data_IF_824017216113
#
_entry.id   IF_824017216113
#
_cell.length_a   1.000
_cell.length_b   1.000
_cell.length_c   1.000
_cell.angle_alpha   90.00
_cell.angle_beta   90.00
_cell.angle_gamma   90.00
#
_symmetry.space_group_name_H-M   'P 1'
#
loop_
_entity.id
_entity.type
_entity.pdbx_description
1 polymer ?
#
# COMPACT_ATOMS: atom_id res chain seq x y z
N UNK A 1 37.50 -19.56 3.18
CA UNK A 1 35.79 -19.64 2.76
C UNK A 1 35.67 -20.72 1.97
N UNK A 2 34.56 -21.25 2.20
CA UNK A 2 34.35 -23.17 0.44
C UNK A 2 33.76 -21.62 -0.03
N UNK A 3 34.22 -21.83 -1.68
CA UNK A 3 34.25 -21.29 -2.93
C UNK A 3 32.91 -21.35 -3.03
N UNK A 4 31.77 -22.71 -2.74
CA UNK A 4 30.14 -22.10 -2.80
C UNK A 4 29.83 -21.60 -1.78
N UNK A 5 30.34 -21.09 -0.64
CA UNK A 5 29.60 -20.26 0.33
C UNK A 5 29.81 -18.60 -0.07
N UNK A 6 30.84 -18.70 -0.74
CA UNK A 6 31.54 -16.99 -1.61
C UNK A 6 30.44 -17.12 -2.68
N UNK A 7 30.45 -18.01 -3.78
CA UNK A 7 29.43 -17.60 -4.89
C UNK A 7 28.21 -17.32 -4.39
N UNK A 8 27.33 -18.14 -3.26
CA UNK A 8 26.19 -17.86 -2.33
C UNK A 8 25.86 -16.72 -2.32
N UNK A 9 27.14 -16.15 -1.61
CA UNK A 9 27.04 -14.75 -0.69
C UNK A 9 26.72 -13.78 -1.80
N UNK A 10 27.59 -13.71 -2.62
CA UNK A 10 27.34 -12.98 -4.20
C UNK A 10 26.02 -13.24 -4.99
N UNK A 11 25.27 -14.33 -5.24
CA UNK A 11 23.84 -14.72 -5.42
C UNK A 11 22.94 -13.74 -4.65
N UNK A 12 23.05 -13.48 -3.78
CA UNK A 12 22.18 -13.29 -2.70
C UNK A 12 22.47 -11.40 -2.84
N UNK A 13 23.67 -10.64 -2.25
CA UNK A 13 23.92 -9.17 -2.92
C UNK A 13 23.30 -8.83 -4.12
N UNK A 14 24.09 -9.93 -5.09
CA UNK A 14 23.28 -9.28 -6.70
C UNK A 14 22.04 -9.54 -6.38
N UNK A 15 20.71 -10.60 -6.43
CA UNK A 15 19.77 -10.39 -5.91
C UNK A 15 18.95 -9.32 -5.34
N UNK A 16 19.59 -8.76 -4.12
CA UNK A 16 19.14 -7.32 -3.40
C UNK A 16 19.09 -6.45 -4.52
N UNK A 17 20.35 -5.93 -5.37
CA UNK A 17 20.60 -5.38 -6.28
C UNK A 17 19.60 -5.00 -7.06
N UNK A 18 19.27 -6.05 -7.79
CA UNK A 18 18.16 -6.51 -8.57
C UNK A 18 17.00 -6.08 -8.06
N UNK A 19 16.55 -6.90 -6.87
CA UNK A 19 14.95 -6.48 -6.19
C UNK A 19 14.71 -4.45 -6.19
N UNK A 20 15.80 -4.02 -5.38
CA UNK A 20 15.78 -2.71 -5.39
C UNK A 20 16.13 -1.60 -6.08
N UNK A 21 16.27 -2.34 -7.38
CA UNK A 21 16.61 -1.36 -8.70
C UNK A 21 17.91 -0.67 -9.00
N UNK A 22 18.43 -0.74 -8.00
CA UNK A 22 20.09 -0.32 -7.16
C UNK A 22 20.88 -0.90 -9.21
N UNK A 23 20.51 -2.22 -9.53
CA UNK A 23 21.15 -2.50 -10.67
C UNK A 23 19.82 -3.72 -12.03
N UNK A 24 19.79 -2.82 -13.16
CA UNK A 24 18.67 -3.55 -14.26
C UNK A 24 19.26 -4.84 -14.75
N UNK A 25 20.53 -5.19 -14.62
CA UNK A 25 21.01 -6.02 -15.37
C UNK A 25 22.39 -7.01 -14.56
N UNK A 26 21.57 -8.14 -14.99
CA UNK A 26 22.67 -9.63 -14.07
C UNK A 26 23.45 -9.62 -13.76
N UNK A 27 24.58 -9.00 -15.21
CA UNK A 27 25.45 -9.19 -15.43
C UNK A 27 26.44 -7.75 -14.44
N UNK A 28 25.84 -6.97 -14.40
CA UNK A 28 26.12 -5.45 -13.46
C UNK A 28 25.89 -5.87 -11.95
N UNK A 29 24.83 -6.65 -11.66
CA UNK A 29 24.22 -7.23 -10.70
C UNK A 29 25.82 -8.15 -9.76
N UNK A 30 25.76 -9.01 -10.77
CA UNK A 30 26.84 -9.97 -9.96
C UNK A 30 27.89 -9.03 -10.44
N UNK A 31 28.86 -8.37 -10.74
CA UNK A 31 30.06 -8.00 -10.85
C UNK A 31 29.95 -6.96 -9.82
N UNK A 32 29.09 -6.17 -9.78
CA UNK A 32 28.57 -5.17 -8.64
C UNK A 32 28.73 -5.93 -7.45
N UNK A 33 28.49 -6.95 -7.21
CA UNK A 33 27.86 -7.78 -6.06
C UNK A 33 29.65 -8.66 -5.67
N UNK A 34 30.23 -8.94 -6.48
CA UNK A 34 31.41 -9.68 -6.70
C UNK A 34 32.25 -8.57 -5.79
N UNK A 35 32.61 -7.03 -6.41
CA UNK A 35 33.11 -6.51 -6.16
C UNK A 35 33.06 -5.75 -4.56
N UNK A 36 32.15 -5.91 -4.27
CA UNK A 36 31.46 -5.32 -3.27
C UNK A 36 32.13 -6.31 -1.66
N UNK A 37 31.50 -7.93 -2.56
CA UNK A 37 32.09 -8.91 -1.15
C UNK A 37 33.39 -9.64 -1.17
N UNK A 38 34.03 -9.11 -2.63
CA UNK A 38 35.21 -10.20 -3.23
C UNK A 38 36.03 -8.94 -2.79
N UNK A 39 37.30 -8.67 -2.34
CA UNK A 39 38.90 -7.70 -2.41
C UNK A 39 39.49 -7.82 -3.58
N UNK A 40 39.34 -8.35 -4.53
CA UNK A 40 39.43 -8.75 -5.96
C UNK A 40 38.85 -9.15 -6.47
N UNK A 41 39.35 -9.51 -8.25
CA UNK A 41 38.95 -9.79 -9.62
C UNK A 41 38.56 -11.46 -9.16
N UNK A 42 37.11 -11.95 -9.38
CA UNK A 42 36.78 -13.11 -9.85
C UNK A 42 37.03 -13.60 -10.95
N UNK A 43 37.52 -15.29 -11.47
CA UNK A 43 37.10 -15.83 -12.17
C UNK A 43 35.52 -15.70 -12.55
N UNK A 44 35.48 -15.89 -14.30
CA UNK A 44 34.55 -15.98 -14.26
C UNK A 44 33.34 -17.13 -14.28
N UNK A 45 34.02 -18.67 -14.23
CA UNK A 45 33.24 -20.00 -13.38
C UNK A 45 33.08 -19.27 -11.85
N UNK A 46 33.83 -18.61 -11.15
CA UNK A 46 32.86 -18.26 -9.40
C UNK A 46 32.22 -17.89 -9.38
N UNK A 47 31.52 -17.06 -10.35
CA UNK A 47 30.60 -15.90 -10.34
C UNK A 47 28.92 -16.88 -10.36
N UNK A 48 27.93 -16.58 -9.76
CA UNK A 48 26.82 -16.93 -9.98
C UNK A 48 26.27 -16.98 -11.25
N UNK A 49 25.36 -18.00 -11.38
CA UNK A 49 24.73 -18.19 -12.69
C UNK A 49 23.58 -16.92 -12.97
N UNK A 50 22.67 -16.80 -13.69
CA UNK A 50 21.34 -15.97 -13.78
C UNK A 50 20.36 -16.86 -13.15
N UNK A 51 19.90 -18.50 -13.34
CA UNK A 51 19.45 -18.87 -12.92
C UNK A 51 19.89 -18.81 -10.82
N UNK A 52 21.04 -19.25 -10.15
CA UNK A 52 21.17 -18.89 -9.55
C UNK A 52 20.63 -17.07 -8.44
N UNK A 53 20.78 -16.48 -9.19
CA UNK A 53 20.93 -14.95 -8.73
C UNK A 53 18.87 -15.00 -9.34
N UNK A 54 18.65 -15.66 -10.34
CA UNK A 54 17.48 -15.66 -10.22
C UNK A 54 16.21 -16.16 -9.06
N UNK A 55 16.66 -17.51 -8.57
CA UNK A 55 16.29 -17.97 -7.31
C UNK A 55 16.57 -17.66 -6.35
N UNK A 56 17.86 -17.15 -5.85
CA UNK A 56 17.98 -15.63 -5.15
C UNK A 56 17.02 -14.46 -5.09
N UNK A 57 16.62 -13.86 -6.03
CA UNK A 57 15.50 -12.99 -6.18
C UNK A 57 14.26 -13.44 -5.85
N UNK A 58 13.82 -14.98 -6.57
CA UNK A 58 12.92 -15.32 -5.80
C UNK A 58 12.46 -15.48 -3.97
N UNK A 59 13.62 -15.78 -3.78
CA UNK A 59 14.23 -16.29 -2.17
C UNK A 59 13.87 -14.15 -1.19
N UNK A 60 14.57 -13.60 -1.95
CA UNK A 60 14.57 -12.18 -1.57
C UNK A 60 13.26 -11.78 -1.55
N UNK A 61 12.53 -11.82 -2.43
CA UNK A 61 10.94 -11.20 -2.89
C UNK A 61 10.44 -12.03 -1.82
N UNK A 62 10.11 -13.41 -1.66
CA UNK A 62 9.46 -14.32 -0.25
C UNK A 62 10.05 -13.45 1.07
N UNK A 63 10.88 -13.67 1.44
CA UNK A 63 11.77 -12.43 2.60
C UNK A 63 10.74 -11.36 3.03
N UNK A 64 10.98 -10.73 1.73
CA UNK A 64 10.74 -8.93 2.02
C UNK A 64 9.47 -8.66 1.41
N UNK A 65 8.00 -9.82 0.97
CA UNK A 65 7.51 -9.44 0.28
C UNK A 65 5.78 -10.49 0.43
N UNK A 66 6.26 -11.39 1.45
CA UNK A 66 5.21 -12.88 1.39
C UNK A 66 3.80 -12.23 1.99
N UNK A 67 3.88 -11.17 2.89
CA UNK A 67 2.40 -11.23 3.31
C UNK A 67 1.65 -9.81 3.00
N UNK A 68 2.43 -8.81 2.48
CA UNK A 68 1.68 -7.05 1.46
C UNK A 68 1.62 -7.69 0.44
N UNK A 69 2.59 -8.44 -0.48
CA UNK A 69 1.85 -8.97 -1.98
C UNK A 69 0.91 -9.95 -1.83
N UNK A 70 0.68 -10.38 -1.46
CA UNK A 70 -0.54 -11.70 -0.91
C UNK A 70 -1.79 -10.74 -0.57
N UNK A 71 -1.57 -9.88 0.44
CA UNK A 71 -2.58 -8.89 0.58
C UNK A 71 -2.83 -7.86 -0.82
N UNK A 72 -1.89 -7.56 -1.15
CA UNK A 72 -1.96 -6.29 -2.52
C UNK A 72 -2.38 -7.22 -3.60
N UNK A 73 -2.48 -8.47 -3.32
CA UNK A 73 -2.68 -9.46 -4.81
C UNK A 73 -4.03 -9.91 -4.67
N UNK A 74 -4.65 -10.03 -3.40
CA UNK A 74 -5.98 -10.15 -2.79
C UNK A 74 -6.83 -9.10 -3.33
N UNK A 75 -6.51 -7.30 -2.95
CA UNK A 75 -7.31 -6.51 -3.43
C UNK A 75 -7.58 -6.13 -4.85
N UNK A 76 -6.21 -6.81 -5.51
CA UNK A 76 -5.80 -6.49 -6.75
C UNK A 76 -7.15 -7.71 -7.45
N UNK A 77 -6.93 -8.45 -7.08
CA UNK A 77 -8.33 -9.52 -7.31
C UNK A 77 -9.63 -9.18 -7.08
N UNK A 78 -9.91 -8.72 -6.20
CA UNK A 78 -11.03 -8.16 -5.70
C UNK A 78 -11.70 -7.26 -6.69
N UNK A 79 -10.75 -6.23 -6.86
CA UNK A 79 -11.25 -4.87 -7.36
C UNK A 79 -11.11 -5.16 -9.17
N UNK A 80 -10.22 -6.34 -9.54
CA UNK A 80 -10.94 -7.05 -10.80
C UNK A 80 -12.08 -8.01 -11.21
N UNK A 81 -12.35 -8.59 -9.87
CA UNK A 81 -13.51 -9.13 -9.52
C UNK A 81 -15.03 -8.16 -10.08
N UNK A 82 -14.75 -6.76 -9.36
CA UNK A 82 -15.59 -5.55 -9.36
C UNK A 82 -15.61 -5.31 -10.80
N UNK A 83 -14.79 -4.75 -11.38
CA UNK A 83 -14.85 -4.42 -12.76
C UNK A 83 -15.46 -5.51 -13.92
N UNK A 84 -15.42 -7.26 -13.45
CA UNK A 84 -15.63 -8.01 -14.19
C UNK A 84 -17.21 -7.84 -14.36
N UNK A 85 -17.95 -7.78 -13.00
CA UNK A 85 -19.00 -7.42 -12.41
C UNK A 85 -19.97 -6.66 -13.19
N UNK A 86 -19.26 -5.16 -12.96
CA UNK A 86 -19.72 -4.02 -13.97
C UNK A 86 -19.67 -4.41 -15.42
N UNK A 87 -18.90 -5.15 -16.19
CA UNK A 87 -18.89 -5.50 -17.64
C UNK A 87 -19.04 -7.05 -17.69
N UNK A 88 -20.10 -7.50 -17.00
CA UNK A 88 -20.38 -8.29 -17.11
C UNK A 88 -21.60 -9.15 -18.24
N UNK A 89 -22.12 -8.37 -19.28
CA UNK A 89 -22.43 -8.02 -20.05
C UNK A 89 -21.64 -8.40 -21.66
N UNK A 90 -19.97 -8.07 -21.54
CA UNK A 90 -19.34 -8.37 -22.54
C UNK A 90 -18.08 -9.38 -21.96
N UNK A 91 -18.70 -10.23 -21.33
CA UNK A 91 -17.89 -11.52 -21.19
C UNK A 91 -16.08 -11.14 -20.67
N UNK A 92 -16.06 -10.78 -19.22
CA UNK A 92 -14.69 -10.51 -19.22
C UNK A 92 -14.13 -11.39 -18.77
N UNK A 93 -12.94 -11.39 -19.10
CA UNK A 93 -11.64 -12.71 -18.48
C UNK A 93 -10.24 -11.96 -17.62
N UNK A 94 -10.35 -11.99 -16.40
CA UNK A 94 -8.91 -11.61 -16.03
C UNK A 94 -7.95 -12.37 -16.76
N UNK A 95 -6.81 -11.41 -16.95
CA UNK A 95 -5.48 -12.46 -17.55
C UNK A 95 -4.21 -11.86 -16.84
N UNK A 96 -3.16 -11.92 -17.23
CA UNK A 96 -1.81 -11.52 -16.73
C UNK A 96 -1.63 -11.95 -15.52
N UNK A 97 -0.57 -10.59 -14.79
CA UNK A 97 0.14 -10.60 -13.61
C UNK A 97 -0.41 -11.16 -12.59
N UNK A 98 -1.88 -10.02 -12.39
CA UNK A 98 -2.85 -10.34 -11.18
C UNK A 98 -3.84 -11.93 -11.42
N UNK A 99 -3.91 -12.65 -12.40
CA UNK A 99 -4.33 -13.81 -12.29
C UNK A 99 -3.26 -14.99 -11.78
N UNK A 100 -2.14 -15.04 -12.30
CA UNK A 100 -1.06 -15.70 -12.58
C UNK A 100 -0.18 -15.34 -11.08
N UNK A 101 -0.33 -14.34 -10.48
CA UNK A 101 0.26 -14.28 -8.50
C UNK A 101 1.11 -13.57 -9.33
N UNK A 102 1.92 -13.12 -10.18
CA UNK A 102 3.22 -12.54 -10.52
C UNK A 102 3.52 -10.44 -10.39
N UNK A 103 2.92 -10.13 -9.56
CA UNK A 103 2.25 -8.96 -9.48
C UNK A 103 3.64 -8.61 -8.98
N UNK A 104 4.24 -6.87 -9.18
CA UNK A 104 5.09 -6.21 -8.67
C UNK A 104 4.66 -4.93 -8.94
N UNK A 105 5.79 -4.16 -8.10
CA UNK A 105 5.10 -2.27 -7.65
C UNK A 105 4.67 -2.02 -9.20
N UNK A 106 3.58 -1.10 -9.26
CA UNK A 106 2.74 -0.47 -10.12
C UNK A 106 2.07 -2.09 -11.48
N UNK A 107 2.14 -2.47 -10.92
CA UNK A 107 1.29 -3.89 -11.83
C UNK A 107 -0.62 -3.38 -12.28
N UNK A 108 -0.67 -3.38 -13.05
CA UNK A 108 -1.99 -2.84 -13.44
C UNK A 108 -2.66 -4.35 -13.52
N UNK A 109 -4.40 -4.56 -13.55
CA UNK A 109 -5.35 -5.50 -13.75
C UNK A 109 -5.09 -5.47 -15.60
N UNK A 110 -5.00 -6.73 -16.05
CA UNK A 110 -5.18 -6.95 -16.99
C UNK A 110 -6.66 -7.52 -17.53
N UNK A 111 -7.83 -6.86 -17.75
CA UNK A 111 -8.77 -7.79 -18.35
C UNK A 111 -9.03 -7.74 -19.97
N UNK A 112 -9.56 -9.14 -20.92
CA UNK A 112 -10.32 -8.82 -21.85
C UNK A 112 -11.49 -9.03 -21.77
N UNK A 113 -12.16 -7.86 -22.80
CA UNK A 113 -13.73 -7.88 -22.79
C UNK A 113 -13.81 -8.14 -24.27
N UNK A 114 -15.06 -8.70 -24.39
CA UNK A 114 -16.09 -8.85 -25.59
C UNK A 114 -16.90 -8.42 -26.51
N UNK A 115 -16.62 -7.86 -27.52
CA UNK A 115 -17.50 -6.63 -27.92
C UNK A 115 -17.29 -6.55 -29.42
N UNK A 116 -18.38 -5.89 -30.01
CA UNK A 116 -18.88 -5.48 -31.11
C UNK A 116 -18.77 -4.10 -31.52
N UNK A 117 -18.77 -3.34 -30.41
CA UNK A 117 -19.16 -2.30 -29.70
C UNK A 117 -18.29 -1.49 -28.86
N UNK A 118 -17.52 -0.68 -29.87
CA UNK A 118 -16.53 0.04 -28.54
C UNK A 118 -17.23 1.48 -27.46
N UNK A 119 -18.26 1.72 -27.77
CA UNK A 119 -19.20 2.86 -27.42
C UNK A 119 -20.26 2.04 -26.36
N UNK A 120 -20.69 0.76 -26.73
CA UNK A 120 -21.24 0.27 -25.27
C UNK A 120 -20.53 -0.35 -24.29
N UNK A 121 -19.29 -0.96 -24.53
CA UNK A 121 -18.38 -0.87 -23.33
C UNK A 121 -17.67 1.30 -22.29
N UNK A 122 -17.88 1.84 -23.67
CA UNK A 122 -17.74 2.96 -23.29
C UNK A 122 -18.74 3.74 -22.09
N UNK A 123 -20.09 3.59 -22.62
CA UNK A 123 -21.23 4.05 -22.13
C UNK A 123 -21.07 3.20 -20.35
N UNK A 124 -20.98 1.88 -20.65
CA UNK A 124 -21.04 1.05 -19.31
C UNK A 124 -19.69 1.72 -18.08
N UNK A 125 -19.00 2.13 -18.38
CA UNK A 125 -17.78 2.79 -17.79
C UNK A 125 -18.47 4.16 -17.12
N UNK A 126 -19.09 4.70 -18.24
CA UNK A 126 -19.46 6.33 -17.71
C UNK A 126 -20.95 5.80 -16.85
N UNK A 127 -21.30 5.29 -17.21
CA UNK A 127 -22.45 5.06 -15.91
C UNK A 127 -22.02 4.46 -14.52
N UNK A 128 -21.00 3.78 -14.64
CA UNK A 128 -20.26 3.55 -13.23
C UNK A 128 -19.22 4.28 -12.95
N UNK A 129 -19.24 6.01 -13.86
CA UNK A 129 -18.96 6.85 -13.07
C UNK A 129 -17.20 6.39 -12.95
N UNK A 130 -16.72 5.56 -13.75
CA UNK A 130 -15.23 5.21 -13.86
C UNK A 130 -14.25 5.96 -14.84
N UNK A 131 -13.68 7.04 -14.48
CA UNK A 131 -12.49 7.48 -15.24
C UNK A 131 -11.72 6.88 -16.52
N UNK A 132 -11.66 7.10 -17.67
CA UNK A 132 -11.02 6.22 -18.86
C UNK A 132 -10.64 6.66 -19.85
N UNK A 133 -9.30 6.52 -20.53
CA UNK A 133 -9.32 6.50 -21.65
C UNK A 133 -8.64 5.67 -22.72
N UNK A 134 -8.94 6.13 -24.04
CA UNK A 134 -9.43 5.23 -25.29
C UNK A 134 -7.94 5.02 -26.20
N UNK A 135 -7.54 4.43 -26.08
CA UNK A 135 -6.17 4.16 -27.01
C UNK A 135 -6.49 3.01 -28.32
N UNK A 136 -6.12 3.45 -29.56
CA UNK A 136 -6.46 2.33 -30.73
C UNK A 136 -4.93 2.11 -30.89
N UNK A 137 -4.17 1.38 -30.48
CA UNK A 137 -3.28 0.02 -30.82
C UNK A 137 -2.78 -0.21 -32.76
N UNK A 138 -2.21 -0.11 -33.69
CA UNK A 138 -2.14 -0.89 -34.59
C UNK A 138 -1.06 -2.00 -34.01
N UNK A 139 -1.18 -3.68 -34.16
CA UNK A 139 0.03 -4.58 -34.39
C UNK A 139 0.01 -5.43 -35.63
N UNK A 140 1.45 -4.86 -35.94
CA UNK A 140 1.51 -6.08 -37.06
C UNK A 140 1.60 -7.37 -36.38
N UNK A 141 1.04 -8.63 -36.80
CA UNK A 141 1.78 -9.77 -36.29
C UNK A 141 1.54 -10.78 -37.51
N UNK A 142 2.33 -11.38 -37.87
CA UNK A 142 2.50 -12.65 -39.09
C UNK A 142 2.21 -12.06 -40.16
N UNK A 143 2.23 -10.46 -40.38
CA UNK A 143 1.99 -10.26 -41.93
C UNK A 143 0.60 -9.62 -42.05
N UNK A 144 -0.29 -9.68 -41.10
CA UNK A 144 -1.59 -9.10 -40.98
C UNK A 144 -1.45 -8.26 -40.21
N UNK A 145 -1.96 -6.64 -40.32
CA UNK A 145 -2.13 -5.71 -39.68
C UNK A 145 -3.49 -5.43 -38.36
N UNK A 146 -3.30 -5.78 -37.46
CA UNK A 146 -5.09 -5.96 -36.84
C UNK A 146 -4.93 -4.79 -35.84
N UNK A 147 -5.79 -3.82 -35.29
CA UNK A 147 -5.97 -2.73 -34.53
C UNK A 147 -6.33 -3.47 -33.15
N UNK A 148 -6.13 -3.30 -31.85
CA UNK A 148 -6.58 -3.31 -30.94
C UNK A 148 -7.02 -2.00 -30.33
N UNK A 149 -8.09 -1.97 -29.58
CA UNK A 149 -8.43 -0.82 -28.67
C UNK A 149 -8.58 -1.63 -27.12
N UNK A 150 -7.85 -0.43 -26.80
CA UNK A 150 -7.25 -0.28 -25.33
C UNK A 150 -8.25 0.70 -24.33
N UNK A 151 -9.09 0.02 -23.26
CA UNK A 151 -9.56 1.45 -21.79
C UNK A 151 -8.43 1.13 -21.10
N UNK A 152 -7.54 2.35 -21.17
CA UNK A 152 -6.94 2.45 -19.65
C UNK A 152 -8.09 3.26 -18.50
N UNK A 153 -8.61 2.16 -17.43
CA UNK A 153 -9.36 3.26 -16.64
C UNK A 153 -8.27 3.43 -15.08
N UNK A 154 -8.80 4.76 -14.48
CA UNK A 154 -7.87 4.48 -13.57
C UNK A 154 -8.95 4.46 -12.19
N UNK A 155 -8.13 4.13 -11.03
CA UNK A 155 -9.54 3.62 -9.77
C UNK A 155 -8.43 3.55 -8.99
N UNK A 156 -8.78 2.50 -7.92
CA UNK A 156 -7.61 2.15 -7.08
C UNK A 156 -6.37 1.39 -6.95
N UNK A 157 -6.56 0.67 -8.74
CA UNK A 157 -5.69 -0.02 -9.44
C UNK A 157 -5.60 0.54 -10.41
N UNK A 158 -4.37 0.63 -11.59
CA UNK A 158 -5.25 0.89 -12.65
C UNK A 158 -5.61 -0.16 -13.90
N UNK A 159 -6.43 -0.11 -14.71
CA UNK A 159 -6.88 -1.36 -15.62
C UNK A 159 -6.53 -1.12 -17.19
N UNK A 160 -5.95 -2.38 -17.69
CA UNK A 160 -6.22 -1.83 -19.18
C UNK A 160 -6.77 -3.08 -19.62
N UNK A 161 -8.30 -2.72 -20.29
CA UNK A 161 -9.10 -3.26 -20.76
C UNK A 161 -9.25 -3.58 -22.52
N UNK A 162 -8.57 -4.92 -22.87
CA UNK A 162 -8.30 -5.01 -23.94
C UNK A 162 -9.67 -5.76 -24.99
N UNK A 163 -10.26 -4.43 -25.70
CA UNK A 163 -11.41 -5.61 -26.78
C UNK A 163 -11.27 -6.39 -27.74
N UNK A 164 -11.87 -7.32 -27.93
CA UNK A 164 -11.66 -8.39 -28.55
C UNK A 164 -13.01 -8.64 -29.32
N UNK A 165 -13.43 -8.87 -30.28
CA UNK A 165 -14.33 -9.45 -30.81
C UNK A 165 -15.16 -10.86 -30.21
N UNK A 166 -16.42 -10.55 -30.02
CA UNK A 166 -17.07 -11.84 -29.53
C UNK A 166 -17.29 -13.34 -29.83
N UNK A 167 -16.82 -13.82 -31.03
CA UNK A 167 -16.72 -15.00 -31.69
C UNK A 167 -15.09 -15.31 -31.27
N UNK A 168 -14.26 -14.54 -30.60
CA UNK A 168 -12.73 -15.05 -30.19
C UNK A 168 -12.84 -15.19 -28.32
N UNK A 169 -13.96 -15.37 -27.86
CA UNK A 169 -14.13 -15.75 -26.59
C UNK A 169 -13.77 -16.92 -26.20
N UNK A 170 -13.97 -17.38 -27.32
CA UNK A 170 -13.55 -19.43 -26.49
C UNK A 170 -11.71 -19.85 -27.61
N UNK A 171 -11.72 -18.78 -28.24
CA UNK A 171 -10.24 -18.74 -28.46
C UNK A 171 -9.17 -18.42 -28.13
N UNK A 172 -8.49 -18.12 -26.68
CA UNK A 172 -7.78 -17.66 -25.88
C UNK A 172 -6.19 -16.96 -26.67
N UNK A 173 -5.85 -15.73 -26.86
CA UNK A 173 -4.60 -15.73 -27.30
C UNK A 173 -3.56 -16.09 -27.01
N UNK A 174 -2.41 -16.09 -27.81
CA UNK A 174 -1.51 -16.99 -27.24
C UNK A 174 -0.18 -15.80 -26.65
N UNK A 175 0.37 -15.79 -25.48
CA UNK A 175 1.18 -15.65 -24.82
C UNK A 175 2.51 -15.09 -25.69
N UNK A 176 3.04 -14.11 -25.53
CA UNK A 176 4.16 -13.24 -26.41
C UNK A 176 5.36 -13.67 -25.29
N UNK A 177 5.08 -14.14 -24.62
CA UNK A 177 6.04 -14.43 -23.18
C UNK A 177 6.37 -15.88 -23.32
N UNK A 178 5.17 -17.03 -23.21
CA UNK A 178 5.20 -18.14 -23.34
C UNK A 178 5.09 -19.08 -24.40
N UNK A 179 4.44 -18.56 -25.43
CA UNK A 179 3.99 -19.07 -26.31
C UNK A 179 3.09 -20.05 -26.54
N UNK A 180 2.59 -20.28 -25.25
CA UNK A 180 0.99 -21.43 -25.24
C UNK A 180 -0.11 -20.22 -25.06
N UNK A 181 -1.64 -21.07 -24.85
CA UNK A 181 -2.46 -20.10 -24.50
C UNK A 181 -2.42 -19.48 -23.38
N UNK A 182 -2.91 -17.70 -23.49
CA UNK A 182 -2.67 -16.98 -22.35
C UNK A 182 -3.71 -17.72 -20.98
N UNK A 183 -3.22 -17.95 -20.02
CA UNK A 183 -3.93 -17.83 -18.97
C UNK A 183 -5.41 -16.84 -18.78
N UNK A 184 -6.57 -17.60 -18.30
CA UNK A 184 -7.46 -16.55 -18.27
C UNK A 184 -8.45 -16.82 -16.98
N UNK A 185 -9.05 -16.31 -16.94
CA UNK A 185 -10.43 -16.16 -15.78
C UNK A 185 -11.30 -15.83 -15.82
N UNK A 186 -12.25 -16.79 -15.72
CA UNK A 186 -13.87 -16.69 -16.00
C UNK A 186 -14.17 -15.92 -14.15
N UNK A 187 -15.29 -14.51 -13.96
CA UNK A 187 -15.71 -14.59 -13.02
C UNK A 187 -15.89 -15.52 -11.61
N UNK A 188 -16.52 -16.75 -12.15
CA UNK A 188 -16.64 -17.68 -11.26
C UNK A 188 -15.53 -18.84 -10.88
N UNK A 189 -14.37 -18.50 -12.22
CA UNK A 189 -12.97 -18.90 -11.59
C UNK A 189 -12.28 -17.77 -10.50
N UNK A 190 -12.72 -16.64 -11.00
CA UNK A 190 -11.56 -15.52 -10.17
C UNK A 190 -12.22 -15.72 -8.42
N UNK A 191 -13.40 -15.67 -8.18
CA UNK A 191 -14.53 -15.77 -7.17
C UNK A 191 -13.48 -17.62 -6.55
N UNK A 192 -13.65 -18.61 -7.36
CA UNK A 192 -12.88 -19.43 -6.46
C UNK A 192 -11.64 -19.35 -5.81
N UNK A 193 -10.74 -18.53 -6.95
CA UNK A 193 -9.52 -18.34 -6.36
C UNK A 193 -8.98 -17.46 -5.53
N UNK A 194 -10.09 -16.52 -5.32
CA UNK A 194 -10.21 -15.53 -4.27
C UNK A 194 -10.26 -16.42 -2.77
N UNK A 195 -11.76 -16.94 -2.95
CA UNK A 195 -11.91 -18.12 -1.66
C UNK A 195 -11.04 -18.99 -1.46
N UNK A 196 -10.49 -19.79 -2.44
CA UNK A 196 -9.05 -20.34 -2.15
C UNK A 196 -7.48 -19.83 -1.83
N UNK A 197 -7.11 -18.97 -2.23
CA UNK A 197 -5.81 -18.32 -1.67
C UNK A 197 -6.12 -16.52 -0.92
N UNK A 198 -7.08 -16.71 -0.48
CA UNK A 198 -7.26 -14.75 0.01
C UNK A 198 -9.14 -15.30 0.75
N UNK A 199 -8.91 -16.05 1.75
CA UNK A 199 -10.12 -16.81 2.35
C UNK A 199 -10.58 -15.69 3.26
N UNK A 200 -9.26 -14.99 4.04
CA UNK A 200 -9.62 -13.58 4.98
C UNK A 200 -10.53 -12.61 4.15
N UNK A 201 -10.70 -12.23 2.67
CA UNK A 201 -11.18 -11.42 2.01
C UNK A 201 -12.12 -11.96 1.76
N UNK A 202 -12.68 -13.52 1.19
CA UNK A 202 -13.92 -13.56 0.41
C UNK A 202 -14.75 -13.52 1.86
N UNK A 203 -14.80 -13.03 2.87
CA UNK A 203 -16.01 -12.51 4.02
C UNK A 203 -16.46 -10.94 3.68
N UNK A 204 -15.60 -10.12 2.82
CA UNK A 204 -15.98 -8.93 2.45
C UNK A 204 -17.35 -8.71 1.38
N UNK A 205 -17.17 -9.84 0.41
CA UNK A 205 -17.72 -9.86 -0.90
C UNK A 205 -19.59 -10.19 -0.59
N UNK A 206 -20.09 -10.40 0.80
CA UNK A 206 -21.15 -10.50 0.86
C UNK A 206 -22.11 -9.56 1.18
N UNK A 207 -21.50 -8.22 1.76
CA UNK A 207 -22.36 -7.45 3.12
C UNK A 207 -21.79 -6.14 2.29
N UNK A 208 -21.68 -5.97 0.77
CA UNK A 208 -21.47 -4.47 0.27
C UNK A 208 -22.36 -4.34 -0.82
N UNK A 209 -23.59 -4.24 -0.84
CA UNK A 209 -24.19 -3.10 -1.21
C UNK A 209 -24.42 -1.89 -0.64
N UNK A 210 -23.10 -1.00 -0.72
CA UNK A 210 -22.71 0.58 -0.84
C UNK A 210 -21.23 1.13 -1.43
N UNK A 211 -21.82 1.93 -1.92
CA UNK A 211 -20.82 2.69 -2.90
C UNK A 211 -19.46 3.28 -2.27
N UNK A 212 -18.10 2.84 -2.13
CA UNK A 212 -17.11 3.63 -1.71
C UNK A 212 -17.00 3.89 -0.41
N UNK A 213 -16.19 2.95 -0.02
CA UNK A 213 -15.70 2.87 1.02
C UNK A 213 -14.30 3.40 1.05
N UNK A 214 -13.97 4.75 1.31
CA UNK A 214 -12.43 5.27 1.13
C UNK A 214 -11.69 4.60 2.90
N UNK A 215 -10.42 3.57 2.06
CA UNK A 215 -9.26 2.97 3.24
C UNK A 215 -8.97 4.36 3.99
N UNK A 216 -9.47 4.61 5.41
CA UNK A 216 -8.99 5.07 6.36
C UNK A 216 -7.71 5.20 6.55
N UNK A 217 -6.72 4.51 6.30
CA UNK A 217 -5.71 4.46 6.47
C UNK A 217 -4.75 5.46 5.47
N UNK A 218 -5.62 5.53 4.06
CA UNK A 218 -4.88 5.98 3.16
C UNK A 218 -4.96 7.61 3.60
N UNK A 219 -6.04 7.83 4.00
CA UNK A 219 -6.45 9.10 4.03
C UNK A 219 -5.62 9.80 5.49
N UNK A 220 -5.24 8.67 6.74
CA UNK A 220 -4.07 8.95 7.72
C UNK A 220 -2.72 9.36 6.99
N UNK A 221 -2.13 8.42 5.91
CA UNK A 221 -0.68 8.14 5.15
C UNK A 221 -0.70 9.89 4.38
N UNK A 222 -1.89 10.27 3.99
CA UNK A 222 -1.86 11.44 2.94
C UNK A 222 -2.03 12.31 3.97
N UNK A 223 -2.53 12.42 4.88
CA UNK A 223 -2.45 13.35 5.81
C UNK A 223 -0.99 13.80 6.77
N UNK A 224 -0.10 12.37 6.89
CA UNK A 224 1.09 12.48 7.51
C UNK A 224 1.96 12.62 6.75
N UNK A 225 2.81 12.40 5.17
CA UNK A 225 3.56 12.54 4.35
C UNK A 225 3.92 13.90 4.76
N UNK A 226 2.75 14.64 4.33
CA UNK A 226 3.65 16.13 3.93
C UNK A 226 4.07 16.76 4.88
N UNK A 227 3.82 15.99 6.65
CA UNK A 227 4.63 16.55 7.97
C UNK A 227 5.98 16.22 7.48
N UNK A 228 7.00 15.70 6.76
CA UNK A 228 8.18 15.42 6.76
C UNK A 228 8.92 16.61 6.42
N UNK A 229 8.06 17.48 5.48
CA UNK A 229 8.76 19.01 5.06
C UNK A 229 8.43 19.94 6.11
N UNK A 230 7.46 19.98 7.23
CA UNK A 230 7.25 20.88 8.33
C UNK A 230 8.18 20.73 9.69
N UNK A 231 8.51 21.85 9.75
CA UNK A 231 9.80 21.96 10.62
C UNK A 231 9.13 23.07 11.34
N UNK A 232 9.17 22.58 12.74
CA UNK A 232 8.98 23.78 13.94
C UNK A 232 9.59 24.47 14.68
N UNK A 233 9.77 25.54 15.65
CA UNK A 233 10.55 26.05 16.17
C UNK A 233 11.76 25.24 16.51
N UNK A 234 13.08 24.87 16.42
CA UNK A 234 13.85 24.01 17.48
C UNK A 234 14.24 24.53 18.55
N UNK A 235 13.51 26.00 18.97
CA UNK A 235 13.92 25.69 20.70
C UNK A 235 12.97 25.17 21.11
N UNK A 236 11.37 25.16 20.58
CA UNK A 236 10.85 23.97 21.42
C UNK A 236 10.81 22.59 21.08
N UNK A 237 10.80 22.35 19.57
CA UNK A 237 10.68 21.64 19.02
C UNK A 237 12.20 21.22 18.21
N UNK A 238 13.07 20.34 18.85
CA UNK A 238 14.66 19.96 18.63
C UNK A 238 14.44 18.82 17.78
N UNK A 239 13.70 18.47 17.84
CA UNK A 239 13.75 16.97 16.68
C UNK A 239 13.52 17.67 15.47
N UNK A 240 13.33 16.48 14.27
CA UNK A 240 13.64 17.15 12.84
C UNK A 240 12.54 17.97 12.32
N UNK A 241 11.44 17.31 11.98
CA UNK A 241 10.53 17.48 11.57
C UNK A 241 9.00 16.74 11.79
N UNK A 242 7.68 17.86 11.64
CA UNK A 242 6.30 16.90 13.01
C UNK A 242 6.09 15.81 12.15
N UNK A 243 6.52 14.67 11.36
CA UNK A 243 6.22 13.72 10.86
C UNK A 243 6.89 13.12 12.09
N UNK A 244 8.25 12.86 11.86
CA UNK A 244 9.26 12.50 13.05
C UNK A 244 8.93 12.53 14.45
N UNK A 245 8.18 14.00 14.60
CA UNK A 245 7.45 14.36 16.42
C UNK A 245 6.56 13.21 16.26
N UNK A 246 5.20 12.88 15.20
CA UNK A 246 4.26 12.14 15.38
C UNK A 246 4.68 10.72 15.69
N UNK A 247 5.41 10.23 14.57
CA UNK A 247 6.22 8.84 14.93
C UNK A 247 6.78 8.78 16.45
N UNK A 248 7.63 9.73 16.56
CA UNK A 248 8.13 9.53 18.39
C UNK A 248 6.95 9.30 19.14
N UNK A 249 6.23 9.95 19.11
CA UNK A 249 5.01 10.29 19.82
C UNK A 249 3.83 8.90 19.88
N UNK A 250 3.76 8.16 18.88
CA UNK A 250 3.25 6.85 18.46
C UNK A 250 3.90 5.31 19.63
N UNK A 251 5.79 5.73 19.12
CA UNK A 251 6.02 4.70 19.12
C UNK A 251 5.95 5.00 21.01
N UNK A 252 6.43 6.05 21.92
CA UNK A 252 6.23 5.93 23.12
C UNK A 252 4.82 5.65 23.68
N UNK A 253 3.30 6.30 22.81
CA UNK A 253 2.61 5.78 22.95
C UNK A 253 2.49 3.89 23.10
N UNK A 254 2.84 3.59 22.10
CA UNK A 254 2.60 1.99 21.40
C UNK A 254 3.26 1.07 23.01
N UNK A 255 4.77 2.05 23.47
CA UNK A 255 5.35 1.14 24.24
C UNK A 255 4.69 1.21 25.96
N UNK A 256 3.78 1.80 26.28
CA UNK A 256 2.84 2.07 26.92
C UNK A 256 1.54 0.80 27.16
N UNK A 257 1.06 0.94 25.57
CA UNK A 257 -0.63 0.62 25.95
C UNK A 257 -0.89 0.54 24.07
N UNK A 258 -0.11 -0.87 23.94
CA UNK A 258 0.37 -1.67 22.66
C UNK A 258 -1.32 -1.85 21.43
N UNK A 259 -1.95 -1.85 22.45
CA UNK A 259 -3.43 -2.91 22.15
C UNK A 259 -4.60 -1.74 22.04
N UNK A 260 -4.27 -0.14 22.68
CA UNK A 260 -5.21 0.45 22.24
C UNK A 260 -4.71 1.12 21.07
N UNK A 261 -5.63 0.95 20.29
CA UNK A 261 -5.83 1.84 18.52
C UNK A 261 -6.19 3.00 19.04
N UNK A 262 -7.10 3.59 19.25
CA UNK A 262 -7.64 4.92 19.37
C UNK A 262 -6.74 5.56 19.92
N UNK A 263 -5.89 5.48 20.94
CA UNK A 263 -4.69 5.94 21.53
C UNK A 263 -3.84 6.13 20.44
N UNK A 264 -3.60 5.54 20.19
CA UNK A 264 -2.51 5.11 18.80
C UNK A 264 -2.25 6.07 17.64
N UNK A 265 -3.61 5.81 17.38
CA UNK A 265 -4.06 6.99 15.92
C UNK A 265 -4.15 8.17 16.92
N UNK A 266 -4.45 8.73 18.12
CA UNK A 266 -4.63 9.83 18.33
C UNK A 266 -3.03 10.31 18.45
N UNK A 267 -2.35 9.22 18.98
CA UNK A 267 -0.78 10.00 19.18
C UNK A 267 -0.07 10.13 17.70
N UNK A 268 -0.39 9.40 17.43
CA UNK A 268 0.14 9.45 15.38
C UNK A 268 -0.74 10.92 14.66
N UNK A 269 -1.94 11.17 15.17
CA UNK A 269 -2.75 11.72 13.89
C UNK A 269 -2.71 13.42 14.89
N UNK A 270 -2.67 13.68 16.23
CA UNK A 270 -2.94 14.86 16.72
C UNK A 270 -1.89 16.13 16.54
N UNK A 271 -1.49 16.16 15.53
CA UNK A 271 -0.61 17.47 15.05
C UNK A 271 -0.85 17.46 13.41
N UNK A 272 -1.32 16.79 12.59
CA UNK A 272 -1.71 16.66 11.45
C UNK A 272 -2.42 17.56 10.47
N UNK A 273 -3.06 18.64 11.29
CA UNK A 273 -3.65 19.84 11.20
C UNK A 273 -2.48 21.21 11.14
N UNK A 274 -1.37 20.79 11.50
CA UNK A 274 -0.12 21.33 11.32
C UNK A 274 -0.10 21.67 9.74
N UNK A 275 0.01 20.75 8.87
CA UNK A 275 -0.07 20.64 7.77
C UNK A 275 -1.07 21.60 6.77
N UNK A 276 -2.40 21.55 7.71
CA UNK A 276 -3.46 22.91 6.47
C UNK A 276 -3.61 23.58 7.27
N UNK A 277 -3.94 24.20 8.69
CA UNK A 277 -3.17 25.65 9.73
C UNK A 277 -2.82 25.03 10.82
N UNK A 278 -1.66 25.77 11.19
CA UNK A 278 -0.85 25.72 12.47
C UNK A 278 -1.17 26.67 12.98
N UNK A 279 -2.32 27.38 13.22
CA UNK A 279 -2.81 28.92 14.33
C UNK A 279 -3.57 28.04 14.56
N UNK A 280 -4.54 26.70 13.90
CA UNK A 280 -5.93 26.09 14.82
C UNK A 280 -5.63 24.75 14.37
N UNK A 281 -4.20 23.95 14.69
CA UNK A 281 -4.17 23.05 14.01
C UNK A 281 -5.31 21.67 14.84
N UNK A 282 -5.75 22.15 15.96
CA UNK A 282 -6.58 21.10 16.67
C UNK A 282 -7.94 21.25 15.52
N UNK A 283 -8.06 22.12 15.23
CA UNK A 283 -9.16 22.26 14.81
C UNK A 283 -9.59 21.82 13.01
N UNK A 284 -8.41 21.78 12.67
CA UNK A 284 -8.45 21.24 11.15
C UNK A 284 -7.52 20.27 11.12
N UNK A 285 -7.11 19.51 12.39
CA UNK A 285 -6.60 18.06 12.69
C UNK A 285 -8.22 17.14 12.38
N UNK A 286 -9.28 17.93 12.99
CA UNK A 286 -11.05 17.63 13.46
C UNK A 286 -11.46 17.21 12.04
N UNK A 287 -11.45 18.29 11.64
CA UNK A 287 -11.79 18.25 10.29
C UNK A 287 -11.64 17.52 9.43
N UNK A 288 -10.55 17.37 9.26
CA UNK A 288 -9.86 16.80 8.68
C UNK A 288 -9.88 14.91 8.69
N UNK A 289 -10.12 14.56 9.50
CA UNK A 289 -10.25 13.53 10.34
C UNK A 289 -11.49 13.13 10.44
N UNK A 290 -12.80 13.95 10.50
CA UNK A 290 -14.41 13.79 10.32
C UNK A 290 -14.67 12.53 9.34
N UNK A 291 -15.50 11.81 10.22
CA UNK A 291 -15.67 10.39 9.90
C UNK A 291 -14.78 9.32 8.82
N UNK A 292 -13.90 9.41 9.70
CA UNK A 292 -12.63 8.40 9.30
C UNK A 292 -11.99 7.90 10.99
N UNK A 293 -12.00 9.03 12.05
CA UNK A 293 -11.91 8.52 13.37
C UNK A 293 -12.92 8.29 14.22
N UNK A 294 -12.68 7.35 15.42
CA UNK A 294 -14.08 6.96 16.50
C UNK A 294 -14.40 8.21 17.10
N UNK A 295 -15.15 9.12 17.78
CA UNK A 295 -15.74 9.52 18.98
C UNK A 295 -14.34 9.58 20.09
N UNK A 296 -13.90 8.96 20.33
CA UNK A 296 -12.80 8.72 21.20
C UNK A 296 -11.77 8.98 20.66
N UNK A 297 -11.25 8.96 20.05
CA UNK A 297 -9.64 9.45 19.13
C UNK A 297 -10.15 10.87 18.75
N UNK A 298 -10.86 11.25 18.54
CA UNK A 298 -11.25 12.89 18.14
C UNK A 298 -11.29 13.66 19.36
N UNK A 299 -11.77 13.11 20.48
CA UNK A 299 -11.85 13.69 22.04
C UNK A 299 -10.56 13.76 22.01
N UNK A 300 -9.62 12.86 22.21
CA UNK A 300 -8.51 12.62 22.26
C UNK A 300 -7.72 13.53 21.80
N UNK A 301 -7.75 13.59 20.63
CA UNK A 301 -7.14 14.58 19.37
C UNK A 301 -7.54 16.19 20.10
N UNK A 302 -8.75 16.52 20.55
CA UNK A 302 -9.48 17.75 20.91
C UNK A 302 -8.87 18.47 21.87
N UNK A 303 -8.54 17.72 22.60
CA UNK A 303 -7.99 17.88 23.79
C UNK A 303 -7.07 17.77 24.43
N UNK A 304 -5.96 16.94 23.91
CA UNK A 304 -4.32 17.25 23.82
C UNK A 304 -3.81 18.36 24.83
N UNK A 305 -4.13 19.63 23.94
CA UNK A 305 -3.69 21.07 24.01
C UNK A 305 -3.70 21.44 25.64
N UNK A 306 -5.41 20.89 26.07
CA UNK A 306 -5.93 20.94 27.49
C UNK A 306 -4.82 20.32 28.57
N UNK A 307 -4.60 18.79 27.92
CA UNK A 307 -4.09 17.98 28.89
C UNK A 307 -2.56 18.51 28.91
N UNK A 308 -1.46 19.30 28.29
CA UNK A 308 -0.63 20.10 28.01
C UNK A 308 -0.33 20.90 29.37
N UNK A 309 -1.62 21.90 29.55
CA UNK A 309 -1.65 22.91 30.38
C UNK A 309 -2.10 22.16 31.62
N UNK A 310 -2.75 21.08 31.70
CA UNK A 310 -2.47 20.07 33.18
C UNK A 310 -1.65 19.73 33.65
N UNK A 311 -0.78 19.20 33.00
CA UNK A 311 0.25 19.05 32.85
C UNK A 311 1.85 19.72 33.48
N UNK A 312 1.53 21.09 32.49
CA UNK A 312 1.96 22.29 32.93
C UNK A 312 1.59 23.12 34.44
N UNK A 313 0.33 22.47 34.86
CA UNK A 313 -0.14 23.33 36.08
C UNK A 313 -0.54 24.59 35.49
N UNK A 314 -1.04 25.01 34.55
CA UNK A 314 -1.64 26.04 33.88
C UNK A 314 -3.63 25.99 34.33
N UNK A 315 -3.45 24.51 33.98
CA UNK A 315 -5.35 24.09 33.65
C UNK A 315 -5.55 25.15 34.68
N UNK A 316 -6.95 26.01 34.05
CA UNK A 316 -8.05 26.27 35.93
C UNK A 316 -8.75 24.95 36.17
N UNK A 317 -9.08 25.18 37.30
CA UNK A 317 -9.67 24.17 38.12
C UNK A 317 -11.26 23.59 37.84
N UNK A 318 -11.89 24.50 36.59
CA UNK A 318 -12.95 23.97 35.89
C UNK A 318 -12.77 23.21 35.11
N UNK A 319 -11.93 23.07 34.39
CA UNK A 319 -11.20 22.49 32.70
C UNK A 319 -10.28 21.44 33.36
N UNK A 320 -9.86 21.60 34.35
CA UNK A 320 -8.99 19.96 35.37
C UNK A 320 -10.40 19.41 35.19
N UNK A 321 -11.53 19.87 35.95
CA UNK A 321 -12.23 18.76 36.97
C UNK A 321 -13.09 18.28 35.74
N UNK A 322 -13.69 18.91 34.59
CA UNK A 322 -14.27 18.48 33.29
C UNK A 322 -13.14 17.16 32.78
N UNK A 323 -12.05 17.70 32.26
CA UNK A 323 -11.34 16.60 31.97
C UNK A 323 -11.09 15.45 33.11
N UNK A 324 -10.73 15.26 34.37
CA UNK A 324 -10.89 14.25 35.12
C UNK A 324 -12.31 13.37 35.30
N UNK A 325 -13.06 13.93 35.05
CA UNK A 325 -14.68 13.00 34.94
C UNK A 325 -14.64 12.11 33.60
N UNK A 326 -13.49 12.41 32.88
CA UNK A 326 -13.79 11.92 31.39
C UNK A 326 -13.32 10.21 31.87
N UNK A 327 -14.08 9.30 31.26
CA UNK A 327 -13.49 7.40 31.26
C UNK A 327 -12.11 7.53 30.51
N UNK A 328 -11.82 8.74 29.55
CA UNK A 328 -10.73 8.72 28.64
C UNK A 328 -9.49 9.61 29.35
N UNK A 329 -9.63 9.89 30.53
CA UNK A 329 -8.66 11.03 31.17
C UNK A 329 -7.13 10.51 31.14
N UNK A 330 -6.96 8.88 31.83
CA UNK A 330 -5.55 8.48 31.75
C UNK A 330 -4.93 8.62 30.47
N UNK A 331 -5.98 8.01 29.71
CA UNK A 331 -5.48 8.02 27.91
C UNK A 331 -5.34 9.31 27.54
N UNK A 332 -6.07 10.10 27.69
CA UNK A 332 -5.44 11.86 27.59
C UNK A 332 -3.93 12.27 28.08
N UNK A 333 -3.93 12.09 29.32
CA UNK A 333 -2.78 12.69 29.72
C UNK A 333 -1.73 11.43 29.75
N UNK A 334 -1.91 9.83 29.21
CA UNK A 334 -0.78 8.81 28.43
C UNK A 334 0.02 10.17 27.12
N UNK A 335 -1.45 10.52 26.67
CA UNK A 335 -1.09 10.77 25.16
C UNK A 335 -0.03 12.06 25.42
N UNK A 336 -0.20 13.15 25.95
CA UNK A 336 0.07 14.38 27.02
C UNK A 336 1.72 14.39 26.83
N UNK A 337 1.96 13.16 27.88
CA UNK A 337 3.07 12.18 28.27
C UNK A 337 4.07 12.20 27.42
N UNK A 338 3.62 11.17 26.16
CA UNK A 338 4.05 10.94 25.21
C UNK A 338 4.20 11.96 24.47
N UNK A 339 3.50 12.96 23.85
CA UNK A 339 3.63 14.23 23.15
C UNK A 339 5.19 15.15 23.76
N UNK A 340 5.35 15.28 24.76
CA UNK A 340 6.35 15.99 25.87
C UNK A 340 7.70 14.75 25.05
N UNK A 341 7.69 13.92 25.60
CA UNK A 341 8.81 13.25 25.71
C UNK A 341 9.32 12.54 24.06
N UNK A 342 8.32 13.17 22.85
CA UNK A 342 8.46 12.25 21.49
C UNK A 342 8.98 13.67 21.14
N UNK A 343 10.05 14.57 21.68
CA UNK A 343 10.55 15.91 20.98
C UNK A 343 12.24 15.71 21.53
N UNK A 344 12.56 14.48 21.22
CA UNK A 344 14.05 13.66 21.64
C UNK A 344 15.00 13.94 19.97
N UNK A 345 15.95 14.89 19.73
CA UNK A 345 16.73 14.88 19.15
C UNK A 345 17.21 13.05 18.79
N UNK A 346 17.25 13.46 17.05
CA UNK A 346 17.79 11.83 17.03
C UNK A 346 17.22 10.47 17.37
N UNK A 347 15.88 10.81 17.49
CA UNK A 347 15.68 9.52 17.77
C UNK A 347 14.97 8.37 16.65
N UNK A 348 15.83 7.03 16.97
CA UNK A 348 15.43 6.14 16.05
C UNK A 348 13.64 5.93 15.64
N UNK A 349 13.22 6.08 15.01
CA UNK A 349 11.29 5.93 14.98
C UNK A 349 11.36 4.95 13.75
N UNK A 350 9.97 4.50 13.63
CA UNK A 350 9.49 3.38 12.33
C UNK A 350 9.32 4.08 11.43
N UNK A 351 9.68 3.22 10.42
CA UNK A 351 8.81 3.84 9.07
C UNK A 351 7.79 3.81 9.11
N UNK A 352 6.97 4.88 8.38
CA UNK A 352 5.52 5.69 8.60
C UNK A 352 4.86 4.33 8.29
N UNK A 353 5.23 3.33 6.81
CA UNK A 353 4.55 2.14 6.72
C UNK A 353 4.70 0.90 7.58
N UNK A 354 5.30 1.38 8.52
CA UNK A 354 5.34 -0.09 9.77
C UNK A 354 4.52 0.19 10.47
N UNK A 355 4.17 1.72 10.91
CA UNK A 355 3.11 2.42 11.40
C UNK A 355 2.00 1.82 11.59
N UNK A 356 1.57 2.10 10.03
CA UNK A 356 0.45 1.99 9.39
C UNK A 356 -0.19 0.53 9.34
N UNK A 357 0.99 -0.20 8.82
CA UNK A 357 0.48 -1.69 9.36
C UNK A 357 0.24 -2.15 10.61
N UNK A 358 0.91 -1.52 11.20
CA UNK A 358 0.98 -2.12 12.79
C UNK A 358 -0.66 -1.86 13.09
N UNK A 359 -1.10 -0.45 13.07
CA UNK A 359 -2.70 -0.32 13.58
C UNK A 359 -3.76 -0.66 12.44
N UNK A 360 -3.04 -1.62 11.72
CA UNK A 360 -4.25 -2.23 10.43
C UNK A 360 -4.05 -3.34 11.17
N UNK A 361 -2.90 -4.39 11.39
CA UNK A 361 -3.02 -5.57 12.23
C UNK A 361 -3.92 -5.24 14.17
N UNK A 362 -3.90 -4.38 14.43
CA UNK A 362 -5.11 -4.22 15.65
C UNK A 362 -6.42 -4.05 15.08
N UNK A 363 -6.99 -3.40 14.08
CA UNK A 363 -8.00 -3.58 13.59
C UNK A 363 -8.40 -4.77 12.97
N UNK A 364 -7.55 -5.61 12.50
CA UNK A 364 -7.71 -6.88 12.16
C UNK A 364 -8.41 -7.82 13.71
N UNK A 365 -7.35 -8.03 14.34
CA UNK A 365 -7.53 -8.65 15.39
C UNK A 365 -8.71 -8.34 16.61
N UNK A 366 -8.80 -7.02 16.46
CA UNK A 366 -9.56 -6.32 17.64
C UNK A 366 -10.92 -5.51 17.70
N UNK A 367 -10.67 -5.32 15.88
CA UNK A 367 -11.98 -4.25 15.53
C UNK A 367 -13.00 -4.68 15.62
#
# INVERSE_FOLDING_TARGET
>A
MSQDKLRRRIAWEAARLMYFREETEYYRAKTKAARRISRGDMRPGDLPTNREIREQIEAVARAFEGERRAIRLGEMRLEALRMMRILKDYQPHLVGSVLTGHIRRGSDIDIHVFSNSVEAIRSTLEEAGLPHEVVRKRVVKHGEEKTFVHFHVSGQFEFELTVYPPETVNRPPVSSITGRPMERATIAELEKIIAKEHPNLGHQAVDAEEPGVVDRFQVYESLLLPLEHIHENRKYHPESDVLTHSLQVFSLARAESPYDEELLLAALLHDVGKGIDPKDHVAAALEALDGFITDRTAWLIAHHMEAQQVLDGTAGQRMRRRLENSEDYESLMLLAKCDRAGRCPKALVPELDEVIDYLRGLERDYG
#
